data_IF_472666237032
#
_entry.id   IF_472666237032
#
_cell.length_a   1.000
_cell.length_b   1.000
_cell.length_c   1.000
_cell.angle_alpha   90.00
_cell.angle_beta   90.00
_cell.angle_gamma   90.00
#
_symmetry.space_group_name_H-M   'P 1'
#
loop_
_entity.id
_entity.type
_entity.pdbx_description
1 polymer ?
#
# COMPACT_ATOMS: atom_id res chain seq x y z
N UNK A 1 1.66 -17.14 -17.47
CA UNK A 1 1.58 -16.45 -16.48
C UNK A 1 1.86 -17.66 -14.93
N UNK A 2 2.05 -17.57 -14.00
CA UNK A 2 1.41 -18.23 -12.93
C UNK A 2 0.22 -17.90 -12.65
N UNK A 3 -0.74 -18.73 -12.17
CA UNK A 3 -1.99 -18.33 -11.39
C UNK A 3 -1.70 -17.36 -10.11
N UNK A 4 -0.82 -17.78 -9.40
CA UNK A 4 -0.09 -16.60 -8.26
C UNK A 4 -0.13 -15.09 -8.96
N UNK A 5 0.76 -14.92 -9.77
CA UNK A 5 0.72 -13.23 -10.12
C UNK A 5 -0.73 -12.74 -10.34
N UNK A 6 -1.68 -12.86 -10.91
CA UNK A 6 -2.49 -12.60 -10.88
C UNK A 6 -3.41 -12.34 -9.00
N UNK A 7 -3.23 -13.67 -8.86
CA UNK A 7 -4.26 -13.52 -7.52
C UNK A 7 -3.16 -13.01 -6.47
N UNK A 8 -2.16 -12.00 -6.82
CA UNK A 8 -1.42 -11.28 -5.57
C UNK A 8 -1.76 -10.24 -5.97
N UNK A 9 -1.90 -9.64 -7.30
CA UNK A 9 -2.17 -8.12 -8.00
C UNK A 9 -3.62 -7.46 -7.21
N UNK A 10 -4.60 -9.15 -7.47
CA UNK A 10 -5.92 -8.84 -6.67
C UNK A 10 -5.84 -8.72 -5.09
N UNK A 11 -4.83 -9.04 -4.30
CA UNK A 11 -4.53 -9.13 -3.05
C UNK A 11 -3.75 -7.84 -2.56
N UNK A 12 -3.03 -7.17 -3.53
CA UNK A 12 -2.65 -5.61 -3.39
C UNK A 12 -3.59 -4.73 -3.77
N UNK A 13 -4.01 -4.76 -4.96
CA UNK A 13 -5.24 -3.97 -5.13
C UNK A 13 -5.99 -3.77 -3.78
N UNK A 14 -6.71 -4.91 -2.87
CA UNK A 14 -7.27 -4.69 -1.93
C UNK A 14 -6.52 -3.94 -0.63
N UNK A 15 -5.16 -4.07 -0.34
CA UNK A 15 -4.32 -4.11 0.71
C UNK A 15 -4.14 -2.71 0.57
N UNK A 16 -3.86 -2.04 -0.51
CA UNK A 16 -3.61 -0.79 -1.53
C UNK A 16 -4.43 0.42 -0.98
N UNK A 17 -5.55 -0.18 -1.27
CA UNK A 17 -6.78 0.80 -0.82
C UNK A 17 -7.03 1.14 0.08
N UNK A 18 -7.01 -0.47 1.01
CA UNK A 18 -7.41 -0.12 2.76
C UNK A 18 -6.24 1.09 3.27
N UNK A 19 -4.87 0.97 2.88
CA UNK A 19 -3.78 1.53 2.85
C UNK A 19 -4.41 3.15 2.82
N UNK A 20 -4.79 2.60 1.97
CA UNK A 20 -4.79 4.51 0.80
C UNK A 20 -6.40 5.44 2.01
N UNK A 21 -7.30 4.80 2.07
CA UNK A 21 -8.31 4.71 3.24
C UNK A 21 -8.05 5.42 4.60
N UNK A 22 -6.83 4.01 5.00
CA UNK A 22 -6.38 5.05 6.61
C UNK A 22 -5.71 6.11 6.70
N UNK A 23 -4.54 6.17 5.51
CA UNK A 23 -4.15 7.43 5.37
C UNK A 23 -4.76 8.67 4.99
N UNK A 24 -5.52 8.60 4.25
CA UNK A 24 -6.54 9.43 3.86
C UNK A 24 -7.21 10.18 5.11
N UNK A 25 -7.43 9.12 5.52
CA UNK A 25 -9.09 9.44 6.81
C UNK A 25 -8.06 10.43 8.45
N UNK A 26 -6.73 9.79 8.41
CA UNK A 26 -5.95 10.75 8.99
C UNK A 26 -4.65 11.59 7.97
N UNK A 27 -5.32 12.91 7.98
CA UNK A 27 -4.39 13.75 6.67
C UNK A 27 -3.68 14.58 7.47
N UNK A 28 -2.65 13.96 7.50
CA UNK A 28 -1.15 15.36 7.97
C UNK A 28 -0.82 15.44 6.83
N UNK A 29 -0.31 17.04 6.64
CA UNK A 29 0.11 17.32 5.50
C UNK A 29 1.36 17.05 5.05
N UNK A 30 2.21 16.18 5.92
CA UNK A 30 3.44 15.57 5.44
C UNK A 30 3.40 13.91 4.42
N UNK A 31 2.39 13.62 4.59
CA UNK A 31 1.45 12.29 3.98
C UNK A 31 1.03 12.54 2.80
N UNK A 32 0.59 13.57 2.01
CA UNK A 32 -0.07 14.05 0.80
C UNK A 32 0.98 13.04 -0.18
N UNK A 33 2.50 13.52 -0.53
CA UNK A 33 3.30 12.74 -1.55
C UNK A 33 2.97 10.99 -1.52
N UNK A 34 2.73 10.60 0.17
CA UNK A 34 2.62 8.78 -0.15
C UNK A 34 1.28 8.74 -1.04
N UNK A 35 0.26 9.86 -0.23
CA UNK A 35 -1.14 9.83 -0.75
C UNK A 35 -0.80 9.55 -2.49
N UNK A 36 0.12 10.79 -3.06
CA UNK A 36 -0.09 10.86 -4.42
C UNK A 36 0.65 8.91 -4.93
N UNK A 37 1.56 8.51 -4.58
CA UNK A 37 2.99 7.04 -4.62
C UNK A 37 1.44 6.27 -4.78
N UNK A 38 0.45 6.91 -3.63
CA UNK A 38 -0.40 5.36 -3.67
C UNK A 38 -1.43 5.11 -5.02
N UNK A 39 -1.93 6.38 -5.38
CA UNK A 39 -2.90 6.63 -6.48
C UNK A 39 -2.04 5.71 -7.39
N UNK A 40 -0.90 6.52 -7.90
CA UNK A 40 0.11 6.21 -9.13
C UNK A 40 0.08 3.90 -8.47
N UNK A 41 0.56 3.70 -7.95
CA UNK A 41 0.06 2.29 -7.07
C UNK A 41 -1.16 1.81 -7.88
N UNK A 42 -2.14 2.54 -7.28
CA UNK A 42 -3.66 1.36 -7.82
C UNK A 42 -3.60 2.14 -9.32
N UNK A 43 -3.26 2.76 -9.71
CA UNK A 43 -3.94 2.90 -11.42
C UNK A 43 -2.46 1.57 -11.72
N UNK A 44 -1.21 1.25 -11.57
CA UNK A 44 -0.88 0.17 -12.00
C UNK A 44 -0.95 -1.10 -11.74
N UNK A 45 -1.92 -1.17 -10.85
CA UNK A 45 -2.72 -2.30 -10.20
C UNK A 45 -4.10 -2.83 -11.30
N UNK A 46 -4.83 -1.17 -11.70
CA UNK A 46 -5.85 -0.99 -12.86
C UNK A 46 -5.50 -1.66 -14.02
N UNK A 47 -4.13 -1.07 -14.47
CA UNK A 47 -3.64 -1.59 -15.67
C UNK A 47 -3.19 -3.05 -15.52
N UNK A 48 -2.35 -3.61 -14.79
CA UNK A 48 -2.07 -5.18 -14.93
C UNK A 48 -3.43 -5.91 -14.57
N UNK A 49 -4.04 -5.71 -13.86
CA UNK A 49 -5.69 -6.44 -13.88
C UNK A 49 -5.92 -6.04 -15.26
N UNK A 50 -6.26 -4.56 -15.68
CA UNK A 50 -6.82 -4.81 -17.17
C UNK A 50 -6.30 -5.66 -18.36
N UNK A 51 -4.84 -6.04 -18.19
CA UNK A 51 -4.25 -6.77 -19.25
C UNK A 51 -3.30 -8.13 -18.80
N UNK A 52 -4.23 -8.58 -17.82
CA UNK A 52 -3.54 -9.88 -17.07
C UNK A 52 -2.31 -10.99 -18.12
N UNK A 53 -2.25 -10.51 -19.60
CA UNK A 53 -1.58 -11.46 -19.77
C UNK A 53 0.07 -11.22 -20.31
N UNK A 54 -0.54 -9.71 -20.01
CA UNK A 54 1.30 -9.04 -20.06
C UNK A 54 1.15 -7.94 -18.75
N UNK A 55 1.90 -8.26 -18.00
CA UNK A 55 1.62 -7.41 -16.47
C UNK A 55 3.57 -7.13 -16.53
N UNK A 56 3.86 -7.31 -17.44
CA UNK A 56 5.44 -6.65 -17.24
C UNK A 56 6.70 -6.53 -16.09
N UNK A 57 7.11 -5.54 -16.21
CA UNK A 57 8.10 -4.95 -14.82
C UNK A 57 6.65 -4.55 -13.42
N UNK A 58 5.78 -5.05 -13.40
CA UNK A 58 4.49 -4.41 -12.23
C UNK A 58 4.93 -4.83 -11.23
N UNK A 59 5.32 -5.53 -10.51
CA UNK A 59 5.39 -5.87 -9.21
C UNK A 59 6.80 -4.93 -9.04
N UNK A 60 8.16 -5.18 -9.71
CA UNK A 60 9.13 -3.67 -9.71
C UNK A 60 8.35 -2.74 -9.73
N UNK A 61 7.81 -2.23 -10.25
CA UNK A 61 7.60 -0.77 -10.18
C UNK A 61 6.73 -0.57 -8.73
N UNK A 62 5.98 -1.45 -8.42
CA UNK A 62 4.68 -1.18 -7.08
C UNK A 62 5.81 -1.84 -6.38
N UNK A 63 6.71 -1.81 -6.08
CA UNK A 63 7.93 -2.87 -5.03
C UNK A 63 8.59 -1.28 -4.99
N UNK A 64 9.29 -0.69 -5.58
CA UNK A 64 9.96 0.78 -6.02
C UNK A 64 9.00 1.42 -5.33
N UNK A 65 7.88 1.40 -5.59
CA UNK A 65 6.88 3.07 -5.18
C UNK A 65 6.72 2.94 -3.76
N UNK A 66 6.23 1.74 -3.36
CA UNK A 66 5.85 1.13 -2.23
C UNK A 66 6.96 1.52 -1.31
N UNK A 67 7.94 0.49 -1.50
CA UNK A 67 8.95 1.10 0.07
C UNK A 67 9.74 2.50 -0.44
N UNK A 68 9.64 3.05 -1.21
CA UNK A 68 10.56 4.06 -1.24
C UNK A 68 8.87 5.15 -0.90
N UNK A 69 8.02 5.02 -0.02
CA UNK A 69 7.35 5.77 1.25
C UNK A 69 7.75 5.69 2.39
N UNK A 70 8.54 4.80 3.01
CA UNK A 70 8.83 4.55 3.82
C UNK A 70 10.34 5.19 5.25
N UNK A 71 11.13 5.66 3.88
CA UNK A 71 12.24 7.04 4.17
C UNK A 71 12.18 7.80 3.79
N UNK A 72 12.68 8.90 4.15
CA UNK A 72 12.23 10.36 5.02
C UNK A 72 11.14 11.37 4.25
N UNK A 73 10.76 10.81 2.82
CA UNK A 73 10.69 11.42 2.09
C UNK A 73 8.72 11.90 2.11
N UNK A 74 8.19 10.50 2.53
CA UNK A 74 6.59 10.92 1.94
C UNK A 74 6.28 10.74 3.51
N UNK A 75 6.49 11.17 4.49
CA UNK A 75 5.06 11.43 5.75
C UNK A 75 5.17 10.31 6.44
N UNK A 76 5.11 8.77 5.73
CA UNK A 76 4.98 7.74 6.52
C UNK A 76 5.67 6.35 7.50
N UNK A 77 6.92 7.69 7.71
CA UNK A 77 8.42 6.58 8.93
C UNK A 77 7.66 7.11 10.23
N UNK A 78 6.86 7.75 10.21
CA UNK A 78 6.92 8.15 11.24
C UNK A 78 4.86 8.23 11.64
N UNK A 79 4.09 7.77 10.51
CA UNK A 79 2.68 7.87 10.63
C UNK A 79 1.98 7.03 11.46
N UNK A 80 1.13 7.62 12.81
CA UNK A 80 0.50 6.91 13.24
C UNK A 80 -1.06 7.38 13.82
N UNK A 81 -1.74 6.27 13.98
CA UNK A 81 -2.96 6.59 13.87
C UNK A 81 -3.68 7.25 15.78
N UNK A 82 -3.79 8.39 15.54
CA UNK A 82 -4.22 8.97 17.13
C UNK A 82 -5.81 8.99 18.00
N UNK A 83 -5.89 8.31 18.53
CA UNK A 83 -7.31 8.38 19.51
C UNK A 83 -7.91 9.23 20.41
N UNK A 84 -8.91 9.09 21.05
CA UNK A 84 -8.82 9.55 22.49
C UNK A 84 -9.26 7.79 23.10
N UNK A 85 -9.93 6.99 22.60
CA UNK A 85 -9.92 5.58 22.99
C UNK A 85 -8.64 5.29 22.77
N UNK A 86 -7.59 4.23 23.92
CA UNK A 86 -6.35 3.90 23.76
C UNK A 86 -6.61 2.18 22.92
N UNK A 87 -7.81 1.80 23.43
CA UNK A 87 -8.30 0.32 22.39
C UNK A 87 -8.28 0.33 20.97
N UNK A 88 -9.39 1.07 20.68
CA UNK A 88 -9.54 1.80 19.61
C UNK A 88 -8.20 2.36 18.77
N UNK A 89 -6.92 3.10 19.36
CA UNK A 89 -6.10 3.49 19.20
C UNK A 89 -5.09 2.48 18.88
N UNK A 90 -5.13 1.22 19.63
CA UNK A 90 -4.15 0.39 19.21
C UNK A 90 -4.67 -0.69 18.46
N UNK A 91 -6.18 -1.02 18.00
CA UNK A 91 -6.39 -2.06 16.73
C UNK A 91 -5.77 -1.30 15.74
N UNK A 92 -6.60 0.16 15.21
CA UNK A 92 -5.89 0.51 13.80
C UNK A 92 -4.35 0.77 13.90
N UNK A 93 -3.81 1.68 15.10
CA UNK A 93 -2.43 1.14 14.60
C UNK A 93 -1.94 -0.71 14.37
N UNK A 94 -2.77 -1.47 14.70
CA UNK A 94 -2.42 -3.17 14.72
C UNK A 94 -2.25 -3.34 13.28
N UNK A 95 -3.65 -2.90 12.92
CA UNK A 95 -4.63 -3.31 11.26
C UNK A 95 -4.00 -2.46 10.23
N UNK A 96 -3.04 -1.47 10.79
CA UNK A 96 -2.13 -0.26 10.07
C UNK A 96 -0.96 -1.36 9.51
N UNK A 97 0.16 -1.77 10.51
CA UNK A 97 1.51 -1.96 10.17
C UNK A 97 1.12 -4.16 10.08
N UNK A 98 -0.42 -4.40 10.04
CA UNK A 98 -0.66 -6.24 9.63
C UNK A 98 -0.38 -5.27 8.27
N UNK A 99 -1.65 -4.77 7.73
CA UNK A 99 -1.53 -4.15 6.01
C UNK A 99 -0.31 -4.18 5.48
N UNK A 100 0.25 -3.04 5.95
CA UNK A 100 1.73 -3.13 5.51
C UNK A 100 2.62 -4.33 5.85
N UNK A 101 3.03 -5.13 6.70
CA UNK A 101 3.43 -6.48 6.68
C UNK A 101 2.86 -7.65 5.04
N UNK A 102 1.33 -7.61 5.49
CA UNK A 102 0.51 -8.41 4.71
C UNK A 102 1.51 -7.29 2.29
N UNK A 103 1.40 -6.24 2.80
CA UNK A 103 2.28 -5.78 1.02
C UNK A 103 3.00 -5.85 0.92
N UNK A 104 4.00 -5.92 1.81
CA UNK A 104 5.27 -6.05 1.76
C UNK A 104 6.16 -8.01 1.88
N UNK A 105 5.17 -8.53 2.38
CA UNK A 105 5.12 -10.09 1.97
C UNK A 105 5.15 -10.73 0.28
N UNK A 106 3.60 -9.81 -0.23
CA UNK A 106 3.49 -9.72 -1.67
C UNK A 106 4.88 -9.76 -2.42
N UNK A 107 4.97 -8.25 -2.63
CA UNK A 107 6.21 -7.66 -3.63
C UNK A 107 7.46 -8.17 -2.45
N UNK A 108 7.94 -8.57 -2.01
CA UNK A 108 9.35 -9.79 -1.89
C UNK A 108 8.74 -11.17 -2.28
N UNK A 109 8.02 -11.77 -2.48
CA UNK A 109 8.22 -12.70 -3.10
C UNK A 109 8.19 -13.18 -4.72
N UNK A 110 8.08 -11.22 -5.13
CA UNK A 110 8.19 -11.23 -6.77
C UNK A 110 9.64 -10.28 -6.86
#
# INVERSE_FOLDING_TARGET
>A
MENNDINDIHALDKLLRNMFHTIRHEPRQDTRPAQSTMITMLRNVEIALSQPDDIGDFFAVVKSQYFGMFPPKCGLSEFYISREDPAEMRRLNAEYEKTKAQISEILNRH
#
